data_IF_066770608761
#
_entry.id   IF_066770608761
#
_cell.length_a   1.000
_cell.length_b   1.000
_cell.length_c   1.000
_cell.angle_alpha   90.00
_cell.angle_beta   90.00
_cell.angle_gamma   90.00
#
_symmetry.space_group_name_H-M   'P 1'
#
loop_
_entity.id
_entity.type
_entity.pdbx_description
1 polymer ?
#
# COMPACT_ATOMS: atom_id res chain seq x y z
N UNK A 1 -3.75 2.23 -2.51
CA UNK A 1 -4.13 3.37 -2.25
C UNK A 1 -4.34 3.51 -1.21
N UNK A 2 -4.77 3.18 0.06
CA UNK A 2 -5.23 3.00 1.68
C UNK A 2 -3.52 3.58 2.12
N UNK A 3 -2.51 2.35 1.82
CA UNK A 3 -1.37 2.48 2.48
C UNK A 3 -0.63 3.62 2.16
N UNK A 4 -0.78 4.19 1.06
CA UNK A 4 -0.17 5.57 0.16
C UNK A 4 -0.97 6.67 0.92
N UNK A 5 -1.57 6.55 1.83
CA UNK A 5 -2.94 8.10 2.45
C UNK A 5 -2.20 7.94 3.44
N UNK A 6 -1.50 6.80 3.97
CA UNK A 6 -1.36 7.05 5.75
C UNK A 6 -0.60 8.36 5.74
N UNK A 7 0.16 9.07 5.08
CA UNK A 7 0.84 10.54 5.47
C UNK A 7 -0.27 11.47 5.22
N UNK A 8 -1.83 10.89 4.53
CA UNK A 8 -2.67 11.82 4.60
C UNK A 8 -3.41 11.50 5.81
N UNK A 9 -3.75 10.66 6.41
CA UNK A 9 -4.25 10.23 7.94
C UNK A 9 -3.64 11.16 8.58
N UNK A 10 -2.08 10.55 8.66
CA UNK A 10 -1.56 11.61 10.17
C UNK A 10 -1.28 12.94 9.92
N UNK A 11 -1.49 13.20 8.63
CA UNK A 11 -1.36 14.97 8.56
C UNK A 11 -3.18 15.61 9.10
N UNK A 12 -4.30 14.95 8.57
CA UNK A 12 -5.50 15.29 9.34
C UNK A 12 -5.61 15.13 11.04
N UNK A 13 -4.90 13.70 11.55
CA UNK A 13 -4.73 13.98 12.33
C UNK A 13 -4.04 15.30 13.37
N UNK A 14 -3.03 15.26 13.18
CA UNK A 14 -2.20 16.42 13.60
C UNK A 14 -3.27 17.98 13.44
N UNK A 15 -3.66 18.11 12.15
CA UNK A 15 -4.69 18.96 12.26
C UNK A 15 -5.49 18.75 13.01
N UNK A 16 -6.32 18.06 13.30
CA UNK A 16 -7.36 17.81 13.86
C UNK A 16 -7.03 16.72 15.51
N UNK A 17 -5.98 17.43 16.75
CA UNK A 17 -5.30 16.65 17.13
C UNK A 17 -5.96 16.01 18.54
N UNK A 18 -7.44 17.26 18.64
CA UNK A 18 -8.67 16.95 19.82
C UNK A 18 -9.41 15.99 19.20
N UNK A 19 -9.85 15.89 18.17
CA UNK A 19 -10.90 15.38 17.11
C UNK A 19 -10.36 13.66 17.24
N UNK A 20 -11.63 13.13 17.66
CA UNK A 20 -11.78 11.88 17.12
C UNK A 20 -11.70 11.44 15.70
N UNK A 21 -10.87 10.90 15.09
CA UNK A 21 -10.97 10.50 13.34
C UNK A 21 -11.46 9.45 13.21
N UNK A 22 -12.34 9.02 12.48
CA UNK A 22 -13.46 7.77 12.07
C UNK A 22 -13.25 7.74 10.55
N UNK A 23 -12.45 6.13 10.29
CA UNK A 23 -12.58 6.33 8.80
C UNK A 23 -13.52 4.84 8.35
N UNK A 24 -14.54 5.56 7.10
CA UNK A 24 -14.70 4.49 6.47
C UNK A 24 -14.35 4.22 5.38
N UNK A 25 -13.88 2.93 5.20
CA UNK A 25 -13.54 1.69 4.25
C UNK A 25 -15.04 0.41 4.09
N UNK A 26 -14.14 0.17 3.17
CA UNK A 26 -15.05 -1.42 3.18
C UNK A 26 -13.88 -2.56 4.00
N UNK A 27 -14.42 -3.53 4.67
CA UNK A 27 -14.62 -4.28 5.82
C UNK A 27 -13.15 -5.25 5.11
N UNK A 28 -12.84 -5.72 3.37
CA UNK A 28 -11.60 -6.07 2.82
C UNK A 28 -10.26 -5.33 3.20
N UNK A 29 -10.70 -3.73 3.69
CA UNK A 29 -9.09 -3.33 3.92
C UNK A 29 -9.32 -3.07 5.63
N UNK A 30 -10.33 -3.44 6.51
CA UNK A 30 -10.41 -3.18 7.93
C UNK A 30 -8.88 -3.55 8.66
N UNK A 31 -8.96 -5.28 8.23
CA UNK A 31 -7.91 -5.79 9.23
C UNK A 31 -6.22 -5.01 8.68
N UNK A 32 -5.95 -4.42 7.53
CA UNK A 32 -5.06 -3.75 7.27
C UNK A 32 -4.66 -2.31 8.18
N UNK A 33 -5.90 -2.03 7.90
CA UNK A 33 -5.71 -0.33 8.90
C UNK A 33 -6.40 -0.33 10.37
N UNK A 34 -6.28 -1.30 10.89
CA UNK A 34 -6.62 -1.54 12.29
C UNK A 34 -5.89 -1.07 13.29
N UNK A 35 -4.96 -1.40 13.53
CA UNK A 35 -4.01 -0.88 14.33
C UNK A 35 -3.09 0.41 14.33
N UNK A 36 -3.78 1.20 12.80
CA UNK A 36 -3.39 2.47 13.04
C UNK A 36 -3.81 3.24 13.58
N UNK A 37 -2.42 4.13 14.48
CA UNK A 37 -2.91 5.18 15.22
C UNK A 37 -3.67 6.92 15.39
N UNK A 38 -4.01 6.59 14.38
CA UNK A 38 -5.07 7.80 13.77
C UNK A 38 -6.32 7.54 13.76
N UNK A 39 -6.89 6.73 13.79
CA UNK A 39 -8.20 5.97 13.97
C UNK A 39 -8.65 6.29 15.33
N UNK A 40 -10.21 6.71 15.41
CA UNK A 40 -10.98 6.05 17.02
C UNK A 40 -11.89 5.12 16.73
N UNK A 41 -12.28 5.28 15.44
CA UNK A 41 -12.93 3.94 15.03
C UNK A 41 -12.85 3.90 13.43
N UNK A 42 -13.13 2.36 13.09
CA UNK A 42 -13.59 2.60 11.59
C UNK A 42 -15.06 1.56 11.23
N UNK A 43 -15.58 2.26 10.24
CA UNK A 43 -16.70 2.18 10.06
C UNK A 43 -16.96 1.17 8.27
N UNK A 44 -17.92 0.04 8.57
CA UNK A 44 -17.44 -0.78 7.23
C UNK A 44 -18.40 -0.20 6.18
N UNK A 45 -17.96 0.00 4.87
CA UNK A 45 -18.70 0.00 3.64
C UNK A 45 -18.51 -0.93 2.88
N UNK A 46 -19.75 -1.41 2.91
CA UNK A 46 -18.97 -3.11 2.07
C UNK A 46 -19.82 -2.28 0.83
N UNK A 47 -19.57 -0.91 0.42
CA UNK A 47 -20.28 -0.66 -1.01
C UNK A 47 -21.40 -1.44 -1.86
N UNK A 48 -21.94 -2.23 -1.18
CA UNK A 48 -23.44 -2.89 -1.83
C UNK A 48 -24.13 -1.76 -2.43
N UNK A 49 -25.26 -2.57 -3.27
CA UNK A 49 -25.81 -1.64 -4.92
C UNK A 49 -26.71 -0.73 -3.47
N UNK A 50 -26.83 0.71 -3.92
CA UNK A 50 -27.65 1.85 -3.00
C UNK A 50 -29.38 1.61 -3.29
N UNK A 51 -29.88 0.34 -4.21
CA UNK A 51 -31.19 -0.68 -3.32
C UNK A 51 -31.11 -1.15 -2.52
N UNK A 52 -29.87 -1.67 -1.65
CA UNK A 52 -30.13 -2.62 -0.57
C UNK A 52 -30.14 -1.68 0.51
N UNK A 53 -31.72 -1.19 0.34
CA UNK A 53 -32.17 0.04 1.34
C UNK A 53 -31.74 -0.11 3.23
N UNK A 54 -31.66 -1.81 3.16
CA UNK A 54 -31.30 -2.18 4.95
C UNK A 54 -30.47 -1.78 5.22
N UNK A 55 -29.34 -1.96 4.17
CA UNK A 55 -27.84 -1.95 4.83
C UNK A 55 -27.27 -0.45 4.90
N UNK A 56 -27.62 0.22 3.89
CA UNK A 56 -27.76 1.62 3.68
C UNK A 56 -28.42 2.71 5.05
N UNK A 57 -29.36 1.95 4.96
CA UNK A 57 -30.08 2.38 6.49
C UNK A 57 -29.41 2.09 7.75
N UNK A 58 -28.64 0.89 7.92
CA UNK A 58 -28.07 0.86 8.93
C UNK A 58 -26.34 1.42 8.96
N UNK A 59 -26.22 1.72 7.67
CA UNK A 59 -24.64 2.95 7.48
C UNK A 59 -25.04 3.71 8.04
N UNK A 60 -26.16 4.58 7.61
CA UNK A 60 -26.76 5.92 7.49
C UNK A 60 -26.61 5.96 9.43
N UNK A 61 -27.54 5.36 10.17
CA UNK A 61 -27.70 5.23 11.23
C UNK A 61 -25.93 4.89 11.98
N UNK A 62 -25.51 4.18 11.99
CA UNK A 62 -24.53 4.29 12.30
C UNK A 62 -23.25 5.79 12.28
N UNK A 63 -23.59 5.75 11.13
CA UNK A 63 -22.90 7.25 10.63
C UNK A 63 -23.54 8.36 11.49
N UNK A 64 -24.95 8.63 11.31
CA UNK A 64 -25.58 9.65 12.34
C UNK A 64 -25.10 9.61 14.19
N UNK A 65 -25.09 8.31 14.59
CA UNK A 65 -24.46 8.00 15.65
C UNK A 65 -23.29 8.85 16.71
N UNK A 66 -22.78 9.55 15.26
CA UNK A 66 -21.25 10.90 15.23
C UNK A 66 -22.27 12.20 15.03
N UNK A 67 -21.83 13.09 15.71
CA UNK A 67 -21.43 14.36 15.49
C UNK A 67 -20.75 14.64 14.61
N UNK A 68 -20.36 14.40 12.78
CA UNK A 68 -18.87 14.71 12.70
C UNK A 68 -19.36 16.50 12.28
N UNK A 69 -18.35 16.95 12.55
CA UNK A 69 -17.80 18.43 11.86
C UNK A 69 -17.12 18.60 10.44
N UNK A 70 -16.22 17.33 10.36
CA UNK A 70 -15.53 17.80 9.38
C UNK A 70 -15.79 16.16 8.25
N UNK A 71 -16.05 16.31 6.88
CA UNK A 71 -15.47 14.71 6.16
C UNK A 71 -14.37 14.86 5.48
N UNK A 72 -13.28 14.22 4.94
CA UNK A 72 -12.06 14.04 3.91
C UNK A 72 -12.83 13.23 3.21
N UNK A 73 -13.05 13.64 1.84
CA UNK A 73 -13.16 12.40 1.00
C UNK A 73 -12.24 12.05 0.07
N UNK A 74 -11.68 11.08 0.46
CA UNK A 74 -10.46 10.35 -0.32
C UNK A 74 -10.75 10.34 -1.83
N UNK A 75 -11.98 9.78 -1.96
CA UNK A 75 -11.71 9.00 -3.07
C UNK A 75 -13.28 10.01 -4.03
N UNK A 76 -13.80 10.66 -4.23
CA UNK A 76 -14.24 11.94 -4.51
C UNK A 76 -15.68 11.04 -5.41
N UNK A 77 -16.26 10.11 -5.49
CA UNK A 77 -17.01 8.73 -6.02
C UNK A 77 -18.67 9.62 -6.07
N UNK A 78 -18.86 8.96 -7.02
CA UNK A 78 -20.58 9.03 -6.87
C UNK A 78 -20.99 8.77 -5.82
N UNK A 79 -20.52 7.37 -4.90
CA UNK A 79 -20.98 7.12 -3.98
C UNK A 79 -21.06 8.41 -2.66
N UNK A 80 -19.98 8.65 -2.44
CA UNK A 80 -19.28 9.49 -1.61
C UNK A 80 -20.19 10.81 -1.78
N UNK A 81 -20.68 11.17 -3.24
CA UNK A 81 -21.38 12.16 -3.61
C UNK A 81 -22.77 12.04 -2.77
N UNK A 82 -23.71 10.56 -3.12
CA UNK A 82 -25.06 10.48 -2.13
C UNK A 82 -24.83 10.61 -0.90
N UNK A 83 -23.12 10.29 -0.10
CA UNK A 83 -23.09 10.24 1.48
C UNK A 83 -23.01 11.92 1.85
N UNK A 84 -22.59 12.84 1.10
CA UNK A 84 -22.76 13.97 1.00
C UNK A 84 -23.79 14.44 1.53
N UNK A 85 -25.00 14.04 -0.16
CA UNK A 85 -26.33 14.95 0.09
C UNK A 85 -27.28 14.55 0.70
N UNK A 86 -26.96 13.31 1.01
CA UNK A 86 -28.39 12.65 1.59
C UNK A 86 -28.25 12.04 3.58
N UNK A 87 -26.68 12.06 3.93
CA UNK A 87 -26.10 11.32 5.10
C UNK A 87 -25.69 12.68 6.21
N UNK A 88 -24.85 13.53 5.40
CA UNK A 88 -23.90 14.54 6.05
C UNK A 88 -24.34 15.89 5.37
N UNK A 89 -25.48 16.19 5.76
CA UNK A 89 -25.54 17.64 4.79
C UNK A 89 -25.38 18.70 5.48
N UNK A 90 -24.73 18.47 6.89
CA UNK A 90 -24.90 19.86 7.55
C UNK A 90 -23.60 19.49 8.21
N UNK A 91 -22.37 18.95 7.09
CA UNK A 91 -20.93 18.43 7.74
C UNK A 91 -20.37 19.38 6.78
N UNK A 92 -18.95 20.09 7.20
CA UNK A 92 -17.80 20.62 6.47
C UNK A 92 -16.78 19.27 5.61
N UNK A 93 -17.16 19.62 4.11
CA UNK A 93 -17.02 18.44 3.01
C UNK A 93 -15.45 19.28 2.54
N UNK A 94 -14.32 18.37 2.62
CA UNK A 94 -13.24 18.78 1.75
C UNK A 94 -12.68 17.61 0.84
N UNK A 95 -12.73 18.13 -0.16
CA UNK A 95 -13.07 16.63 -1.24
C UNK A 95 -11.90 17.69 -2.52
N UNK A 96 -11.71 17.00 -3.43
CA UNK A 96 -10.83 16.98 -4.14
C UNK A 96 -11.36 17.68 -5.49
N UNK A 97 -10.85 18.72 -6.25
CA UNK A 97 -11.51 19.38 -6.78
C UNK A 97 -11.31 18.12 -8.20
N UNK A 98 -12.89 17.88 -9.30
CA UNK A 98 -12.79 17.02 -10.26
C UNK A 98 -11.72 17.90 -11.09
N UNK A 99 -10.36 17.69 -11.63
CA UNK A 99 -10.08 18.10 -12.35
C UNK A 99 -9.86 16.95 -13.92
N UNK A 100 -9.99 17.69 -14.83
CA UNK A 100 -10.11 16.74 -16.12
C UNK A 100 -8.73 16.61 -16.91
N UNK A 101 -7.56 16.70 -15.18
CA UNK A 101 -6.22 16.48 -15.67
C UNK A 101 -5.95 15.44 -15.03
N UNK A 102 -5.18 14.38 -15.93
CA UNK A 102 -4.36 13.15 -14.97
C UNK A 102 -3.41 13.16 -14.44
N UNK A 103 -3.89 14.17 -12.96
CA UNK A 103 -2.45 14.08 -12.08
C UNK A 103 -3.23 12.83 -11.07
N UNK A 104 -1.64 12.10 -10.87
CA UNK A 104 -2.00 10.77 -9.57
C UNK A 104 -3.06 10.68 -8.58
N UNK A 105 -3.84 9.84 -8.23
CA UNK A 105 -4.50 10.19 -7.43
C UNK A 105 -4.58 10.66 -5.96
N UNK A 106 -2.84 10.38 -5.49
CA UNK A 106 -2.32 10.86 -4.47
C UNK A 106 -1.99 12.45 -4.79
N UNK A 107 -1.44 12.83 -5.82
CA UNK A 107 -1.19 14.09 -5.89
C UNK A 107 -2.56 15.11 -6.03
N UNK A 108 -4.02 14.59 -6.19
CA UNK A 108 -4.92 15.21 -6.02
C UNK A 108 -5.41 15.37 -4.87
N UNK A 109 -4.91 14.48 -3.90
CA UNK A 109 -5.48 14.06 -2.49
C UNK A 109 -4.09 14.96 -1.49
N UNK A 110 -2.81 14.94 -1.95
CA UNK A 110 -1.89 16.68 -1.27
C UNK A 110 -2.49 17.66 -1.79
N UNK A 111 -2.76 18.18 -3.29
CA UNK A 111 -3.74 19.59 -3.47
C UNK A 111 -4.84 19.67 -2.14
N UNK A 112 -5.22 18.85 -2.19
CA UNK A 112 -6.88 19.29 -1.35
C UNK A 112 -6.16 19.55 -0.12
N UNK A 113 -5.36 18.91 0.82
CA UNK A 113 -4.66 18.99 2.00
C UNK A 113 -4.01 20.25 1.60
N UNK A 114 -3.36 20.50 1.12
CA UNK A 114 -2.91 22.15 0.81
C UNK A 114 -3.83 23.13 0.95
N UNK A 115 -4.44 22.99 0.11
CA UNK A 115 -5.80 24.06 0.03
C UNK A 115 -6.46 24.17 1.35
N UNK A 116 -6.45 22.95 2.09
CA UNK A 116 -7.25 22.99 3.64
C UNK A 116 -6.18 23.57 4.66
N UNK A 117 -4.64 23.81 4.18
CA UNK A 117 -3.33 24.38 4.99
C UNK A 117 -2.84 23.81 5.76
N UNK A 118 -2.55 22.64 5.17
CA UNK A 118 -1.52 21.61 5.45
C UNK A 118 -0.36 21.64 4.75
N UNK A 119 0.70 21.64 5.04
CA UNK A 119 2.36 21.30 4.47
C UNK A 119 2.51 19.99 3.98
N UNK A 120 2.58 20.01 2.44
CA UNK A 120 3.28 18.76 1.86
C UNK A 120 4.32 17.93 2.10
N UNK A 121 5.25 18.05 2.84
CA UNK A 121 6.52 17.12 3.38
C UNK A 121 5.96 16.43 3.99
N UNK A 122 4.63 17.07 5.17
CA UNK A 122 4.28 16.11 6.09
C UNK A 122 2.91 15.29 5.46
N UNK A 123 2.19 15.80 4.50
CA UNK A 123 1.52 14.60 3.56
C UNK A 123 2.22 13.95 2.97
N UNK A 124 3.88 13.99 2.26
CA UNK A 124 4.41 12.74 1.72
C UNK A 124 5.21 11.86 2.72
N UNK A 125 4.97 11.93 3.92
CA UNK A 125 6.10 11.32 4.89
C UNK A 125 4.99 9.99 5.66
N UNK A 126 5.09 9.47 4.82
CA UNK A 126 3.93 7.97 5.80
C UNK A 126 5.30 7.63 6.81
N UNK A 127 4.13 6.73 7.72
CA UNK A 127 4.76 6.17 8.65
C UNK A 127 4.15 4.54 9.12
N UNK A 128 4.47 3.68 8.61
CA UNK A 128 3.78 2.44 8.74
C UNK A 128 4.68 1.40 10.15
N UNK A 129 5.41 2.23 11.15
CA UNK A 129 5.80 1.71 12.08
C UNK A 129 4.69 0.99 12.72
N UNK A 130 3.78 1.51 12.82
CA UNK A 130 2.64 0.80 13.85
C UNK A 130 2.12 -0.78 12.95
N UNK A 131 2.13 -0.56 11.77
CA UNK A 131 1.57 -1.95 10.86
C UNK A 131 2.82 -3.18 11.56
N UNK A 132 4.10 -3.03 11.79
CA UNK A 132 5.29 -3.85 12.24
C UNK A 132 4.83 -5.10 13.08
N UNK A 133 4.38 -6.21 12.57
CA UNK A 133 4.81 -6.90 14.02
C UNK A 133 6.46 -7.71 14.05
N UNK A 134 5.93 -8.08 15.28
CA UNK A 134 7.63 -9.08 15.55
C UNK A 134 8.00 -10.56 14.76
N UNK A 135 8.10 -10.91 13.67
CA UNK A 135 8.40 -11.98 13.01
C UNK A 135 9.76 -12.77 13.33
N UNK A 136 10.31 -12.41 14.33
CA UNK A 136 11.38 -13.35 14.80
C UNK A 136 11.25 -14.54 14.91
N UNK A 137 10.51 -14.85 15.61
CA UNK A 137 9.82 -16.40 15.85
C UNK A 137 9.42 -16.60 14.67
N UNK A 138 9.00 -16.71 13.65
CA UNK A 138 8.55 -16.70 12.41
C UNK A 138 9.93 -16.97 11.40
N UNK A 139 10.42 -16.20 11.25
CA UNK A 139 11.91 -16.59 10.40
C UNK A 139 12.60 -17.55 11.33
N UNK A 140 12.76 -17.92 12.67
CA UNK A 140 13.45 -18.50 13.27
C UNK A 140 13.20 -20.16 12.64
N UNK A 141 11.63 -20.30 12.80
CA UNK A 141 10.98 -21.50 12.75
C UNK A 141 11.47 -21.66 11.48
N UNK A 142 11.39 -21.06 10.52
CA UNK A 142 11.63 -21.15 8.84
C UNK A 142 13.10 -21.78 8.88
N UNK A 143 13.96 -21.32 9.99
CA UNK A 143 15.65 -21.47 9.43
C UNK A 143 16.18 -20.09 8.76
N UNK A 144 15.57 -19.33 8.90
CA UNK A 144 16.06 -17.70 7.97
C UNK A 144 16.86 -17.02 8.75
N UNK A 145 18.02 -16.87 7.77
CA UNK A 145 19.14 -15.71 8.97
C UNK A 145 18.18 -14.54 9.16
N UNK A 146 19.25 -13.27 9.72
CA UNK A 146 18.93 -12.14 9.76
C UNK A 146 19.34 -11.53 8.36
N UNK A 147 20.46 -12.37 7.58
CA UNK A 147 20.72 -11.53 6.13
C UNK A 147 19.62 -11.97 5.00
N UNK A 148 18.67 -11.62 4.95
CA UNK A 148 17.45 -11.79 3.63
C UNK A 148 17.16 -10.62 2.95
N UNK A 149 16.93 -11.34 1.41
CA UNK A 149 16.16 -10.60 0.86
C UNK A 149 14.86 -10.81 0.42
N UNK A 150 13.98 -9.91 0.20
CA UNK A 150 12.45 -9.88 -0.19
C UNK A 150 12.25 -9.87 -1.70
N UNK A 151 11.64 -10.80 -2.44
CA UNK A 151 10.92 -10.91 -3.24
C UNK A 151 9.70 -10.69 -3.83
N UNK A 152 9.28 -9.90 -4.43
CA UNK A 152 7.82 -9.86 -4.62
C UNK A 152 7.71 -9.95 -5.92
N UNK A 153 7.59 -11.00 -6.54
CA UNK A 153 6.94 -11.82 -7.82
C UNK A 153 5.88 -11.70 -8.29
N UNK A 154 4.76 -11.64 -7.59
CA UNK A 154 3.36 -11.91 -7.84
C UNK A 154 3.14 -10.26 -8.36
N UNK A 155 1.72 -10.36 -9.13
CA UNK A 155 0.82 -9.50 -9.75
C UNK A 155 -0.47 -9.47 -9.60
N UNK A 156 -1.47 -8.58 -9.94
CA UNK A 156 -2.86 -9.48 -9.86
C UNK A 156 -3.18 -10.41 -11.24
N UNK A 157 -4.00 -11.04 -10.87
CA UNK A 157 -3.96 -11.87 -12.26
C UNK A 157 -4.91 -11.57 -13.07
N UNK A 158 -5.34 -10.09 -13.36
CA UNK A 158 -5.51 -9.58 -14.56
C UNK A 158 -5.15 -8.59 -15.56
N UNK A 159 -3.55 -8.61 -14.43
CA UNK A 159 -2.58 -7.80 -15.01
C UNK A 159 -1.28 -9.02 -14.74
N UNK A 160 -0.91 -10.10 -15.57
CA UNK A 160 0.29 -10.96 -15.87
C UNK A 160 1.16 -10.53 -16.10
N UNK A 161 1.59 -9.28 -16.96
CA UNK A 161 1.99 -8.62 -18.16
C UNK A 161 3.12 -7.66 -17.20
N UNK A 162 2.36 -7.61 -15.32
CA UNK A 162 3.66 -6.51 -14.67
C UNK A 162 4.37 -7.78 -13.97
N UNK A 163 4.78 -8.91 -14.52
CA UNK A 163 5.73 -9.92 -13.41
C UNK A 163 6.55 -9.86 -14.09
N UNK A 164 8.08 -9.39 -13.71
CA UNK A 164 9.55 -9.77 -14.41
C UNK A 164 9.21 -11.32 -14.43
N UNK A 165 10.14 -11.73 -15.41
CA UNK A 165 9.95 -13.35 -15.71
C UNK A 165 11.61 -13.76 -14.98
N UNK A 166 12.48 -13.08 -14.44
CA UNK A 166 13.76 -13.02 -13.87
C UNK A 166 13.90 -13.80 -12.88
N UNK A 167 13.18 -13.61 -11.76
CA UNK A 167 13.28 -13.82 -10.57
C UNK A 167 13.82 -15.10 -9.67
N UNK A 168 13.46 -15.75 -9.91
CA UNK A 168 14.26 -17.12 -9.83
C UNK A 168 15.71 -17.17 -9.93
N UNK A 169 16.31 -16.16 -11.40
CA UNK A 169 17.65 -16.04 -11.47
C UNK A 169 18.12 -14.98 -10.60
N UNK A 170 17.48 -14.39 -10.37
CA UNK A 170 18.16 -13.19 -9.65
C UNK A 170 17.84 -13.94 -7.60
N UNK A 171 17.05 -15.06 -7.66
CA UNK A 171 16.87 -15.36 -6.06
C UNK A 171 18.29 -16.23 -6.16
N UNK A 172 18.74 -17.00 -7.02
CA UNK A 172 19.82 -17.89 -7.45
C UNK A 172 21.16 -16.81 -6.86
N UNK A 173 21.15 -16.00 -7.88
CA UNK A 173 22.36 -14.68 -7.30
C UNK A 173 22.48 -14.32 -6.12
N UNK A 174 21.42 -13.85 -5.31
CA UNK A 174 21.55 -13.85 -4.10
C UNK A 174 21.68 -14.90 -3.07
N UNK A 175 21.41 -16.60 -2.87
CA UNK A 175 21.78 -17.17 -2.40
C UNK A 175 22.91 -17.81 -2.68
N UNK A 176 23.64 -17.82 -4.36
CA UNK A 176 24.85 -17.92 -4.36
C UNK A 176 26.41 -16.89 -3.24
N UNK A 177 25.45 -15.57 -3.36
CA UNK A 177 26.04 -14.57 -1.89
C UNK A 177 25.86 -15.02 -0.21
N UNK A 178 25.47 -16.19 -0.55
CA UNK A 178 24.92 -16.58 1.26
C UNK A 178 23.80 -15.72 2.02
N UNK A 179 22.51 -14.94 0.99
CA UNK A 179 21.85 -14.41 1.38
C UNK A 179 20.28 -15.68 1.44
N UNK A 180 19.27 -15.38 2.30
CA UNK A 180 18.38 -16.42 2.54
C UNK A 180 17.62 -15.22 1.46
N UNK A 181 16.58 -15.60 0.63
CA UNK A 181 15.50 -15.19 -0.56
C UNK A 181 14.09 -15.92 0.35
N UNK A 182 13.32 -14.54 0.22
CA UNK A 182 11.82 -14.88 0.78
C UNK A 182 11.21 -14.14 -0.22
N UNK A 183 10.25 -15.33 -0.92
CA UNK A 183 9.28 -14.63 -2.07
C UNK A 183 8.10 -14.53 -1.52
N UNK A 184 6.96 -13.46 -1.42
CA UNK A 184 5.81 -12.62 -0.82
C UNK A 184 4.95 -13.06 -1.95
N UNK A 185 4.09 -13.79 -1.82
CA UNK A 185 2.69 -14.02 -2.82
C UNK A 185 1.50 -13.64 -1.78
N UNK A 186 0.44 -13.13 -3.06
CA UNK A 186 -0.93 -13.10 -2.17
C UNK A 186 -1.94 -14.63 -3.14
N UNK A 187 -2.81 -14.52 -2.59
CA UNK A 187 -3.93 -15.70 -3.30
C UNK A 187 -4.27 -15.48 -4.20
N UNK A 188 -3.78 -14.37 -5.11
CA UNK A 188 -3.78 -14.88 -6.68
C UNK A 188 -2.72 -15.00 -7.36
N UNK A 189 -1.66 -15.43 -6.35
CA UNK A 189 -0.04 -15.66 -6.91
C UNK A 189 0.35 -17.19 -6.60
N UNK A 190 -0.39 -18.12 -6.04
CA UNK A 190 -0.15 -19.35 -5.85
C UNK A 190 0.11 -19.79 -7.34
N UNK A 191 -0.44 -20.20 -8.71
CA UNK A 191 0.45 -20.46 -9.64
C UNK A 191 1.90 -20.44 -9.47
N UNK A 192 2.38 -19.49 -9.10
CA UNK A 192 3.80 -19.07 -8.68
C UNK A 192 4.52 -20.45 -8.28
N UNK A 193 3.97 -20.67 -6.55
CA UNK A 193 4.73 -21.40 -5.18
C UNK A 193 5.42 -22.49 -6.04
N UNK A 194 5.49 -23.04 -7.06
CA UNK A 194 5.96 -24.59 -7.03
C UNK A 194 6.97 -23.79 -8.10
N UNK A 195 7.50 -22.94 -8.36
CA UNK A 195 8.26 -22.52 -9.69
C UNK A 195 9.65 -21.51 -9.16
N UNK A 196 9.02 -21.18 -8.16
CA UNK A 196 9.62 -20.07 -7.28
C UNK A 196 11.26 -20.79 -6.54
N UNK A 197 12.17 -20.35 -6.41
CA UNK A 197 13.26 -20.74 -5.73
C UNK A 197 13.71 -19.92 -3.98
N UNK A 198 13.78 -20.46 -2.76
CA UNK A 198 13.90 -20.16 -1.68
C UNK A 198 13.09 -20.02 -0.64
N UNK A 199 12.56 -19.49 0.40
CA UNK A 199 11.34 -19.50 1.20
C UNK A 199 10.50 -19.05 0.60
N UNK A 200 9.07 -19.94 0.93
CA UNK A 200 7.66 -18.93 0.12
C UNK A 200 6.70 -18.62 1.01
N UNK A 201 6.23 -17.67 1.42
CA UNK A 201 5.21 -17.12 2.30
C UNK A 201 4.13 -16.17 0.99
N UNK A 202 2.95 -17.54 1.35
CA UNK A 202 1.79 -17.12 0.31
C UNK A 202 0.02 -16.65 1.44
N UNK A 203 0.56 -16.78 2.52
CA UNK A 203 -0.54 -16.29 3.46
C UNK A 203 -0.49 -15.39 5.10
N UNK A 204 0.63 -14.40 4.63
CA UNK A 204 0.92 -13.94 5.70
C UNK A 204 -0.25 -12.77 6.25
N UNK A 205 -0.67 -12.46 7.44
CA UNK A 205 -1.21 -11.52 8.13
C UNK A 205 -0.31 -9.97 7.32
N UNK A 206 -0.73 -8.84 7.29
CA UNK A 206 -0.72 -7.74 6.87
C UNK A 206 0.55 -7.30 7.61
N UNK A 207 0.32 -7.80 9.48
CA UNK A 207 1.65 -7.16 10.73
C UNK A 207 2.59 -7.94 10.00
N UNK A 208 2.80 -9.36 9.52
CA UNK A 208 4.04 -10.07 9.70
C UNK A 208 3.99 -9.91 8.45
N UNK A 209 3.76 -9.62 7.34
CA UNK A 209 4.05 -9.18 5.96
C UNK A 209 5.02 -7.87 6.12
N UNK A 210 4.79 -7.02 6.74
CA UNK A 210 5.44 -5.68 7.35
C UNK A 210 6.37 -6.15 7.88
N UNK A 211 6.36 -6.78 8.57
CA UNK A 211 7.48 -7.21 9.81
C UNK A 211 8.43 -7.72 8.93
N UNK A 212 8.19 -8.94 7.71
CA UNK A 212 8.96 -9.29 6.99
C UNK A 212 9.70 -8.44 5.80
N UNK A 213 8.95 -7.40 5.66
CA UNK A 213 9.27 -6.46 4.79
C UNK A 213 10.83 -5.75 5.62
N UNK A 214 10.33 -5.27 6.77
CA UNK A 214 11.11 -4.18 7.70
C UNK A 214 12.12 -4.73 7.99
N UNK A 215 12.72 -5.76 8.33
CA UNK A 215 14.11 -6.52 8.66
C UNK A 215 14.33 -7.29 7.82
N UNK A 216 14.27 -7.40 6.66
CA UNK A 216 14.76 -7.56 5.27
C UNK A 216 16.10 -7.02 4.66
N UNK A 217 17.12 -7.27 3.99
CA UNK A 217 18.37 -6.43 3.92
C UNK A 217 17.94 -5.48 2.28
N UNK A 218 16.98 -6.25 1.87
CA UNK A 218 16.13 -5.12 0.36
C UNK A 218 15.10 -6.06 -0.04
N UNK A 219 14.68 -5.08 -0.83
CA UNK A 219 12.92 -5.62 -1.53
C UNK A 219 13.05 -5.21 -3.00
N UNK A 220 12.71 -6.75 -4.09
CA UNK A 220 12.46 -6.58 -4.99
C UNK A 220 11.07 -7.05 -5.31
N UNK A 221 10.56 -6.13 -6.41
CA UNK A 221 9.43 -6.32 -6.46
C UNK A 221 8.65 -5.65 -7.61
N UNK A 222 7.29 -6.05 -8.58
CA UNK A 222 6.70 -5.50 -9.21
C UNK A 222 6.14 -4.08 -8.55
N UNK A 223 5.02 -3.50 -9.47
CA UNK A 223 4.10 -2.82 -9.16
C UNK A 223 3.10 -3.75 -8.20
N UNK A 224 2.74 -3.42 -7.14
CA UNK A 224 2.04 -4.14 -6.06
C UNK A 224 1.92 -3.45 -4.56
N UNK A 225 1.14 -4.13 -3.74
CA UNK A 225 0.58 -3.40 -2.64
C UNK A 225 1.95 -3.51 -1.80
N UNK A 226 2.44 -4.94 -1.79
CA UNK A 226 3.56 -4.91 -1.19
C UNK A 226 4.99 -3.97 -0.89
N UNK A 227 4.88 -3.65 -2.19
CA UNK A 227 6.18 -2.97 -2.59
C UNK A 227 5.62 -1.47 -2.01
N UNK A 228 4.37 -1.26 -2.32
CA UNK A 228 4.32 0.38 -1.53
C UNK A 228 4.15 0.01 0.39
N UNK A 229 4.10 -0.80 1.07
CA UNK A 229 4.45 -1.27 1.92
C UNK A 229 5.95 -0.76 2.30
N UNK A 230 6.55 -1.87 1.46
CA UNK A 230 8.27 -1.55 1.60
C UNK A 230 8.72 0.00 1.28
N UNK A 231 7.98 0.60 0.16
CA UNK A 231 8.58 1.88 0.26
C UNK A 231 7.99 3.17 1.43
N UNK A 232 6.87 2.69 2.65
CA UNK A 232 6.39 3.34 2.91
C UNK A 232 6.73 2.85 4.59
N UNK A 233 7.58 2.11 4.69
CA UNK A 233 8.45 1.57 5.43
C UNK A 233 9.93 1.95 5.50
N UNK A 234 10.18 2.67 4.39
CA UNK A 234 11.56 3.36 3.86
C UNK A 234 12.80 2.43 4.00
N UNK A 235 12.72 1.22 3.25
CA UNK A 235 13.15 -0.17 3.19
C UNK A 235 14.00 0.23 1.88
N UNK A 236 14.98 0.00 1.60
CA UNK A 236 16.20 -0.20 0.69
C UNK A 236 15.63 -1.46 -0.36
N UNK A 237 15.21 -0.61 -1.41
CA UNK A 237 14.47 -1.52 -2.42
C UNK A 237 14.61 -0.91 -3.62
N UNK A 238 13.41 -1.89 -4.86
CA UNK A 238 13.19 -1.52 -6.27
C UNK A 238 12.40 -1.65 -6.35
N UNK A 239 11.22 -1.01 -7.12
CA UNK A 239 9.75 -1.60 -7.93
C UNK A 239 10.14 -1.62 -8.98
N UNK A 240 10.03 -2.79 -9.98
CA UNK A 240 10.04 -3.52 -11.40
C UNK A 240 8.59 -2.40 -11.92
N UNK A 241 8.31 -1.56 -13.05
CA UNK A 241 7.23 -1.01 -13.72
C UNK A 241 7.47 -1.54 -15.12
N UNK A 242 6.28 -2.02 -15.71
CA UNK A 242 6.14 -2.72 -17.20
C UNK A 242 5.12 -1.56 -17.54
N UNK A 243 5.35 -1.69 -18.95
CA UNK A 243 4.65 -0.52 -19.71
C UNK A 243 2.91 -0.38 -19.61
N UNK A 244 1.98 -1.13 -18.85
CA UNK A 244 0.74 -0.59 -18.24
C UNK A 244 0.88 0.27 -17.16
N UNK A 245 1.52 0.48 -16.47
CA UNK A 245 1.71 1.20 -15.70
C UNK A 245 2.99 2.26 -15.37
N UNK A 246 2.39 3.54 -15.06
CA UNK A 246 3.22 4.61 -14.99
C UNK A 246 3.85 5.24 -13.78
N UNK A 247 5.27 4.94 -13.61
CA UNK A 247 5.98 5.45 -12.18
C UNK A 247 5.95 6.24 -11.60
N UNK A 248 5.53 7.64 -12.31
CA UNK A 248 5.07 8.71 -12.05
C UNK A 248 3.91 8.79 -11.25
N UNK A 249 3.14 7.91 -11.60
CA UNK A 249 1.38 7.91 -10.62
C UNK A 249 1.53 7.11 -9.70
N UNK A 250 2.31 6.46 -9.44
CA UNK A 250 2.74 5.42 -8.24
C UNK A 250 3.44 5.64 -7.06
N UNK A 251 3.76 7.00 -7.34
CA UNK A 251 4.91 7.67 -5.89
C UNK A 251 5.02 6.85 -4.92
N UNK A 252 5.81 5.95 -5.68
CA UNK A 252 6.65 4.41 -4.74
C UNK A 252 8.07 5.17 -4.59
N UNK A 253 8.86 5.84 -5.40
CA UNK A 253 9.65 6.17 -4.89
C UNK A 253 10.21 7.19 -3.80
N UNK A 254 10.31 6.62 -2.42
CA UNK A 254 10.97 7.25 -1.10
C UNK A 254 12.37 6.45 -0.34
N UNK A 255 13.22 7.60 -0.07
CA UNK A 255 14.20 7.68 0.27
C UNK A 255 15.08 6.63 -0.29
N UNK A 256 15.51 5.48 0.54
CA UNK A 256 16.55 4.25 -0.63
C UNK A 256 15.72 3.37 -1.24
N UNK A 257 14.13 3.47 -1.33
CA UNK A 257 13.06 2.62 -2.28
C UNK A 257 13.19 3.22 -3.65
N UNK A 258 13.82 2.75 -4.74
CA UNK A 258 13.69 3.29 -5.98
C UNK A 258 12.30 2.51 -7.06
N UNK A 259 12.44 3.06 -8.25
CA UNK A 259 11.82 2.60 -9.00
C UNK A 259 12.63 2.90 -10.52
N UNK A 260 11.86 1.33 -11.04
CA UNK A 260 13.18 1.26 -12.49
C UNK A 260 11.35 1.01 -13.70
N UNK A 261 11.02 1.72 -14.60
CA UNK A 261 10.47 1.82 -15.34
C UNK A 261 10.88 1.38 -16.73
N UNK A 262 10.37 0.06 -17.18
CA UNK A 262 10.77 -0.40 -18.60
C UNK A 262 9.38 -0.50 -19.48
N UNK A 263 9.69 -0.41 -20.56
CA UNK A 263 8.46 -0.83 -21.69
C UNK A 263 8.76 -2.30 -21.69
N UNK A 264 9.47 -3.11 -21.65
CA UNK A 264 9.39 -4.31 -21.53
C UNK A 264 10.50 -5.17 -20.71
N UNK A 265 9.42 -5.44 -19.87
CA UNK A 265 10.45 -6.51 -18.62
C UNK A 265 10.84 -7.50 -18.91
N UNK A 266 11.25 -8.32 -19.93
CA UNK A 266 12.07 -9.22 -20.42
C UNK A 266 13.20 -8.89 -21.43
N UNK A 267 13.67 -7.23 -21.24
CA UNK A 267 14.70 -7.14 -21.55
C UNK A 267 15.56 -6.58 -20.28
N UNK A 268 15.00 -7.20 -18.86
CA UNK A 268 15.79 -6.24 -18.19
C UNK A 268 16.63 -7.85 -17.47
N UNK A 269 17.79 -8.54 -17.81
CA UNK A 269 18.46 -9.59 -16.96
C UNK A 269 18.59 -9.31 -15.28
N UNK A 270 18.25 -10.32 -14.73
CA UNK A 270 18.80 -10.40 -13.56
C UNK A 270 19.87 -9.92 -13.14
N UNK A 271 21.24 -10.32 -14.32
CA UNK A 271 22.74 -9.43 -13.81
C UNK A 271 22.47 -8.31 -14.12
N UNK A 272 21.64 -7.35 -14.92
CA UNK A 272 21.39 -6.16 -15.58
C UNK A 272 21.43 -5.46 -14.10
N UNK A 273 19.61 -5.93 -13.08
CA UNK A 273 19.49 -5.86 -12.22
C UNK A 273 20.52 -5.59 -11.12
N UNK A 274 21.33 -6.49 -10.90
CA UNK A 274 22.23 -7.36 -10.35
C UNK A 274 23.05 -5.96 -10.07
N UNK A 275 23.37 -5.63 -11.18
CA UNK A 275 24.65 -4.56 -11.26
C UNK A 275 24.54 -3.29 -10.59
N UNK A 276 22.98 -2.80 -11.13
CA UNK A 276 22.30 -1.42 -10.61
C UNK A 276 22.23 -1.37 -8.82
N UNK A 277 21.88 -2.55 -8.12
CA UNK A 277 21.84 -2.46 -7.04
C UNK A 277 22.69 -2.85 -5.93
N UNK A 278 23.81 -3.52 -6.73
CA UNK A 278 25.14 -4.50 -5.68
C UNK A 278 25.44 -3.13 -4.68
N UNK A 279 25.03 -1.68 -5.26
CA UNK A 279 26.00 -0.24 -4.59
C UNK A 279 25.20 -0.48 -2.92
N UNK A 280 23.73 -0.91 -2.92
CA UNK A 280 22.72 -0.43 -2.25
C UNK A 280 22.36 -1.81 -1.11
N UNK A 281 22.74 -2.64 -1.45
CA UNK A 281 22.46 -4.04 -0.83
C UNK A 281 23.42 -4.06 0.36
#
# INVERSE_FOLDING_TARGET
>A
DLIQSDGIFKSIKKKHSNARLILLTSSLYKKLIIKSPYFYNIIEDNRLPLWNLKEYYTLLNHLHSYKFSYVYDLQNSQRTLTYKFFLLKNVIWITTKRNDHPISGLQGLIDMLKNDGMKSKEILDPDLSWMVNDVSLLLKKNKISKNYIVLIPGSSKKHPEKRWPFYNDMADEFISRGYDVINILGPDELDLRESLKGHIFDTLEWGDLAGIIYKSSFVIGNDSGPSHIASCLKKPGIALFGPTTSAEKSELARGEFSILELRNLNRLSSADLFEKIKKVI
#
